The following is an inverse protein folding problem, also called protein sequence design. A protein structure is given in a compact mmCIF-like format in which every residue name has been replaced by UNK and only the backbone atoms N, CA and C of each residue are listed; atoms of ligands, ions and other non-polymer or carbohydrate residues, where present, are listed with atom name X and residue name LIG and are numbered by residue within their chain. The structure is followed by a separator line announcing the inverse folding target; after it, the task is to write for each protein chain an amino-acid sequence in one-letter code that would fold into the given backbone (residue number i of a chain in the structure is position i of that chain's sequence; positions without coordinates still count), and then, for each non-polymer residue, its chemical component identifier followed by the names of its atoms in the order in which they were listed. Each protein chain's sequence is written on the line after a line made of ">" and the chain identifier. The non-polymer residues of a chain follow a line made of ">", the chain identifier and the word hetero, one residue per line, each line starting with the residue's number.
data_IF_913095777570
#
_entry.id   IF_913095777570
#
_cell.length_a   1.000
_cell.length_b   1.000
_cell.length_c   1.000
_cell.angle_alpha   90.00
_cell.angle_beta   90.00
_cell.angle_gamma   90.00
#
_symmetry.space_group_name_H-M   'P 1'
#
loop_
_entity.id
_entity.type
_entity.pdbx_description
1 polymer ?
#
# COMPACT_ATOMS: atom_id res chain seq x y z
N UNK A 1 10.59 9.68 35.40
CA UNK A 1 9.73 9.50 36.20
C UNK A 1 8.15 8.74 35.31
N UNK A 2 7.44 7.96 35.17
CA UNK A 2 6.35 7.66 34.75
C UNK A 2 4.99 8.25 34.81
N UNK A 3 4.39 8.79 34.17
CA UNK A 3 3.43 9.94 34.25
C UNK A 3 1.85 9.81 33.57
N UNK A 4 2.09 8.10 32.93
CA UNK A 4 1.03 7.93 32.24
C UNK A 4 0.63 6.34 32.47
N UNK A 5 -0.26 5.76 32.32
CA UNK A 5 -0.37 4.15 31.91
C UNK A 5 0.21 4.32 30.89
N UNK A 6 -0.05 4.76 29.58
CA UNK A 6 0.57 4.50 28.37
C UNK A 6 2.48 4.31 28.77
N UNK A 7 2.56 5.17 28.95
CA UNK A 7 4.15 4.78 29.97
C UNK A 7 4.57 3.88 30.53
N UNK A 8 3.66 3.61 31.52
CA UNK A 8 4.10 2.67 32.62
C UNK A 8 4.14 0.89 31.31
N UNK A 9 2.95 0.81 30.51
CA UNK A 9 2.89 -0.34 29.66
C UNK A 9 4.07 -0.61 28.97
N UNK A 10 4.33 0.93 28.24
CA UNK A 10 5.08 0.29 27.47
C UNK A 10 6.97 0.00 28.16
N UNK A 11 6.65 0.55 29.29
CA UNK A 11 7.89 0.01 30.31
C UNK A 11 7.92 -1.24 29.93
N UNK A 12 6.57 -2.00 30.69
CA UNK A 12 6.15 -3.42 31.14
C UNK A 12 6.50 -3.69 30.34
N UNK A 13 5.66 -3.98 28.94
CA UNK A 13 5.69 -4.79 28.48
C UNK A 13 6.45 -4.58 27.29
N UNK A 14 7.04 -3.55 27.25
CA UNK A 14 8.25 -3.44 25.95
C UNK A 14 7.21 -3.03 24.78
N UNK A 15 7.88 -2.41 23.80
CA UNK A 15 7.46 -1.85 22.44
C UNK A 15 8.19 -2.53 21.64
N UNK A 16 7.70 -3.25 20.44
CA UNK A 16 8.62 -3.73 19.31
C UNK A 16 7.38 -3.33 18.05
N UNK A 17 8.08 -2.89 17.34
CA UNK A 17 7.30 -2.50 15.97
C UNK A 17 7.33 -3.31 14.60
N UNK A 18 7.43 -4.81 15.01
CA UNK A 18 7.50 -5.62 14.37
C UNK A 18 6.72 -7.18 15.23
N UNK A 19 6.47 -7.78 14.49
CA UNK A 19 5.95 -9.42 15.19
C UNK A 19 6.89 -10.31 15.46
N UNK A 20 6.98 -10.95 16.56
CA UNK A 20 8.10 -11.41 17.47
C UNK A 20 7.17 -12.77 18.34
N UNK A 21 7.22 -13.53 18.57
CA UNK A 21 7.29 -14.73 19.58
C UNK A 21 7.24 -14.48 20.85
N UNK A 22 5.97 -14.29 21.80
CA UNK A 22 5.74 -14.11 22.89
C UNK A 22 7.29 -15.32 23.56
N UNK A 23 6.59 -15.38 25.26
CA UNK A 23 7.64 -16.13 26.21
C UNK A 23 6.62 -17.71 25.95
N UNK A 24 5.52 -17.48 25.54
CA UNK A 24 4.46 -18.84 25.12
C UNK A 24 4.44 -19.54 23.82
N UNK A 25 5.45 -18.19 22.54
CA UNK A 25 5.57 -18.34 21.22
C UNK A 25 4.61 -18.08 20.37
N UNK A 26 3.72 -17.25 20.89
CA UNK A 26 2.60 -16.45 20.30
C UNK A 26 3.25 -15.32 19.36
N UNK A 27 2.32 -15.02 18.47
CA UNK A 27 2.76 -13.79 17.86
C UNK A 27 2.28 -12.47 18.30
N UNK A 28 3.31 -11.45 18.76
CA UNK A 28 2.71 -10.33 20.03
C UNK A 28 3.56 -9.24 18.84
N UNK A 29 2.72 -8.32 18.84
CA UNK A 29 3.82 -6.96 18.12
C UNK A 29 2.83 -5.76 19.05
N UNK A 30 4.05 -4.57 18.61
CA UNK A 30 3.86 -3.19 19.86
C UNK A 30 3.70 -3.82 21.24
N UNK A 31 2.96 -2.62 21.54
CA UNK A 31 2.89 -3.15 23.63
C UNK A 31 2.41 -4.28 24.16
N UNK A 32 2.75 -5.50 23.66
CA UNK A 32 1.99 -6.86 23.75
C UNK A 32 0.52 -7.61 23.06
N UNK A 33 0.65 -6.94 22.26
CA UNK A 33 -0.60 -6.99 21.77
C UNK A 33 -0.44 -8.55 20.30
N UNK A 34 -1.13 -9.45 21.08
CA UNK A 34 -1.21 -10.71 20.19
C UNK A 34 -1.79 -10.54 18.74
N UNK A 35 -1.26 -11.39 17.96
CA UNK A 35 -1.59 -11.05 16.77
C UNK A 35 -2.21 -12.35 15.98
N UNK A 36 -1.91 -13.39 17.11
CA UNK A 36 -2.66 -14.21 16.68
C UNK A 36 -4.01 -15.15 16.64
N UNK A 37 -4.71 -15.41 15.73
CA UNK A 37 -6.30 -15.32 15.81
C UNK A 37 -6.75 -16.46 17.15
N UNK A 38 -6.06 -17.33 17.18
CA UNK A 38 -5.95 -18.06 18.27
C UNK A 38 -6.24 -17.99 19.95
N UNK A 39 -5.95 -16.75 20.04
CA UNK A 39 -6.19 -16.11 21.59
C UNK A 39 -6.78 -14.87 21.59
N UNK A 40 -8.09 -14.64 20.83
CA UNK A 40 -8.61 -12.81 20.09
C UNK A 40 -7.47 -12.08 19.99
N UNK A 41 -6.57 -12.48 19.22
CA UNK A 41 -5.19 -11.78 18.34
C UNK A 41 -5.92 -11.01 17.68
N UNK A 42 -5.24 -10.09 16.60
CA UNK A 42 -5.27 -9.84 15.62
C UNK A 42 -5.87 -8.19 15.65
N UNK A 43 -6.12 -7.31 14.62
CA UNK A 43 -6.46 -6.23 14.88
C UNK A 43 -8.01 -5.83 14.39
N UNK A 44 -8.58 -4.59 15.06
CA UNK A 44 -10.07 -4.46 14.57
C UNK A 44 -10.45 -4.17 13.37
N UNK A 45 -11.07 -3.78 12.48
CA UNK A 45 -11.37 -2.97 11.68
C UNK A 45 -11.13 -1.45 11.30
N UNK A 46 -11.31 -0.66 12.47
CA UNK A 46 -10.51 0.49 13.12
C UNK A 46 -9.15 0.79 12.76
N UNK A 47 -8.69 -0.42 13.51
CA UNK A 47 -7.15 -0.61 13.62
C UNK A 47 -5.99 -0.53 12.27
N UNK A 48 -7.36 -1.51 11.41
CA UNK A 48 -6.93 -1.95 9.72
C UNK A 48 -6.99 -0.55 8.53
N UNK A 49 -8.26 -0.27 9.12
CA UNK A 49 -8.17 1.19 8.49
C UNK A 49 -7.31 2.39 8.64
N UNK A 50 -6.96 2.55 9.94
CA UNK A 50 -5.73 3.38 10.19
C UNK A 50 -4.48 2.82 9.99
N UNK A 51 -3.88 1.84 9.58
CA UNK A 51 -3.23 1.16 9.14
C UNK A 51 -2.68 1.32 7.65
N UNK A 52 -4.21 1.17 6.98
CA UNK A 52 -4.38 1.33 5.52
C UNK A 52 -4.00 2.89 5.25
N UNK A 53 -4.87 3.43 6.04
CA UNK A 53 -4.81 5.33 5.69
C UNK A 53 -3.09 5.47 5.78
N UNK A 54 -2.39 5.62 6.84
CA UNK A 54 -0.75 5.29 6.91
C UNK A 54 0.12 4.98 5.73
N UNK A 55 -0.29 3.62 5.33
CA UNK A 55 0.08 3.05 4.12
C UNK A 55 -0.02 3.47 2.61
N UNK A 56 -1.14 4.35 2.78
CA UNK A 56 -1.81 4.87 1.37
C UNK A 56 -1.15 6.55 1.75
N UNK A 57 -1.12 6.97 2.76
CA UNK A 57 -0.17 8.36 2.55
C UNK A 57 1.31 8.23 2.34
N UNK A 58 2.40 7.02 2.96
CA UNK A 58 3.47 6.85 2.80
C UNK A 58 3.53 6.75 1.12
N UNK A 59 2.68 5.80 0.92
CA UNK A 59 2.73 5.49 -0.54
C UNK A 59 2.81 6.52 -1.51
N UNK A 60 2.20 7.25 -1.47
CA UNK A 60 2.10 8.50 -2.34
C UNK A 60 3.09 9.06 -2.38
N UNK A 61 2.95 9.47 -0.82
CA UNK A 61 4.24 10.51 -0.61
C UNK A 61 5.66 9.81 -1.92
N UNK A 62 5.54 8.27 -1.54
CA UNK A 62 6.58 8.12 -1.90
C UNK A 62 7.01 8.29 -3.63
N UNK A 63 5.80 7.98 -4.62
CA UNK A 63 5.29 7.88 -5.68
C UNK A 63 5.43 9.48 -6.00
N UNK A 64 4.94 10.10 -5.32
CA UNK A 64 5.09 11.74 -5.53
C UNK A 64 7.11 12.14 -5.56
N UNK A 65 7.62 11.79 -4.72
CA UNK A 65 8.92 11.64 -5.07
C UNK A 65 9.55 11.08 -6.17
N UNK A 66 8.85 10.18 -6.57
CA UNK A 66 10.00 9.65 -7.33
C UNK A 66 9.39 9.96 -8.75
N UNK A 67 8.09 10.35 -9.05
CA UNK A 67 7.28 10.84 -10.33
C UNK A 67 6.68 12.14 -9.61
N UNK A 68 7.17 13.36 -9.82
CA UNK A 68 6.65 14.34 -9.31
C UNK A 68 5.73 14.98 -10.04
N UNK A 69 5.23 14.84 -11.56
CA UNK A 69 4.34 15.12 -12.55
C UNK A 69 3.00 14.32 -12.22
N UNK A 70 3.03 13.33 -11.42
CA UNK A 70 1.74 12.79 -11.35
C UNK A 70 1.23 13.58 -10.38
N UNK A 71 1.26 14.14 -10.27
CA UNK A 71 0.86 15.06 -9.08
C UNK A 71 -0.62 16.14 -10.08
N UNK A 72 -0.49 16.29 -11.40
CA UNK A 72 -0.93 17.09 -12.50
C UNK A 72 -1.76 15.86 -13.03
N UNK A 73 -2.16 14.62 -12.62
CA UNK A 73 -2.78 14.02 -13.08
C UNK A 73 -4.16 14.09 -12.41
N UNK A 74 -5.41 13.72 -12.97
CA UNK A 74 -6.89 13.38 -12.40
C UNK A 74 -7.04 12.14 -11.56
N UNK A 75 -7.79 12.86 -10.15
CA UNK A 75 -7.53 11.68 -9.00
C UNK A 75 -7.40 10.28 -9.58
N UNK A 76 -8.67 10.06 -9.64
CA UNK A 76 -8.82 8.35 -10.77
C UNK A 76 -7.29 8.02 -11.41
N UNK A 77 -6.70 8.38 -12.38
CA UNK A 77 -5.83 7.53 -12.67
C UNK A 77 -4.45 7.87 -11.75
N UNK A 78 -4.22 8.78 -11.10
CA UNK A 78 -3.37 8.89 -10.19
C UNK A 78 -3.51 7.62 -9.34
N UNK A 79 -4.64 7.45 -8.80
CA UNK A 79 -4.90 6.41 -7.93
C UNK A 79 -4.48 4.94 -8.40
N UNK A 80 -4.22 4.63 -9.83
CA UNK A 80 -4.14 3.64 -10.78
C UNK A 80 -2.85 3.29 -9.93
N UNK A 81 -2.06 4.37 -10.23
CA UNK A 81 -0.27 4.14 -9.95
C UNK A 81 -0.08 3.83 -8.81
N UNK A 82 -0.63 5.11 -7.74
CA UNK A 82 -0.53 4.63 -6.27
C UNK A 82 -0.95 2.94 -5.49
N UNK A 83 -1.79 2.45 -6.56
CA UNK A 83 -2.67 0.90 -6.39
C UNK A 83 -1.57 0.27 -6.79
N UNK A 84 -0.84 0.53 -8.34
CA UNK A 84 -0.06 -0.65 -8.95
C UNK A 84 1.70 -0.14 -7.70
N UNK A 85 1.68 0.75 -7.26
CA UNK A 85 2.98 1.21 -6.10
C UNK A 85 2.60 0.24 -4.96
N UNK A 86 1.51 0.47 -4.61
CA UNK A 86 1.31 -0.05 -3.34
C UNK A 86 1.47 -2.00 -3.32
N UNK A 87 0.93 -2.29 -4.55
CA UNK A 87 0.98 -3.68 -4.72
C UNK A 87 2.64 -4.11 -5.04
N UNK A 88 3.42 -3.88 -5.99
CA UNK A 88 4.85 -3.73 -6.57
C UNK A 88 5.78 -2.97 -5.92
N UNK A 89 5.27 -2.60 -4.82
CA UNK A 89 6.29 -1.30 -4.64
C UNK A 89 6.72 -0.11 -5.57
N UNK A 90 7.14 0.82 -5.79
CA UNK A 90 7.65 2.23 -6.10
C UNK A 90 8.79 2.00 -6.85
N UNK A 91 9.64 0.80 -7.03
CA UNK A 91 10.65 0.19 -7.86
C UNK A 91 10.14 -0.56 -9.09
N UNK A 92 8.95 -1.21 -8.37
CA UNK A 92 7.86 -1.98 -9.43
C UNK A 92 7.37 -1.06 -10.86
N UNK A 93 6.90 -0.21 -9.64
CA UNK A 93 6.05 0.86 -10.88
C UNK A 93 7.33 1.55 -11.61
N UNK A 94 8.25 1.87 -10.80
CA UNK A 94 9.15 2.82 -11.87
C UNK A 94 9.68 1.50 -13.17
N UNK A 95 9.73 0.65 -13.50
CA UNK A 95 10.14 -0.54 -14.21
C UNK A 95 9.03 -0.37 -15.22
N UNK A 96 7.57 0.00 -15.28
CA UNK A 96 6.56 0.52 -16.14
C UNK A 96 7.22 1.71 -17.01
N UNK A 97 8.52 1.69 -17.57
CA UNK A 97 8.72 2.94 -18.03
C UNK A 97 8.09 3.48 -19.21
N UNK A 98 7.88 2.89 -20.03
CA UNK A 98 6.65 3.09 -21.20
C UNK A 98 5.58 3.07 -20.74
N UNK A 99 4.88 2.61 -20.07
CA UNK A 99 3.87 3.11 -19.42
C UNK A 99 3.31 4.44 -19.09
N UNK A 100 4.52 4.81 -18.12
CA UNK A 100 4.43 6.24 -17.43
C UNK A 100 4.77 7.12 -18.43
N UNK A 101 5.52 7.01 -19.24
CA UNK A 101 5.81 7.59 -20.43
C UNK A 101 4.62 8.38 -21.34
N UNK A 102 3.78 6.97 -21.90
CA UNK A 102 2.41 7.10 -22.33
C UNK A 102 0.96 7.84 -20.98
N UNK A 103 1.51 7.40 -19.89
CA UNK A 103 0.72 8.17 -19.28
C UNK A 103 0.37 9.80 -18.75
N UNK A 104 2.31 10.04 -19.06
CA UNK A 104 2.83 11.12 -18.78
C UNK A 104 2.50 11.93 -20.23
N UNK A 105 2.19 11.75 -20.56
CA UNK A 105 1.56 11.74 -21.82
C UNK A 105 0.18 12.23 -22.95
N UNK A 106 -0.60 11.63 -21.71
CA UNK A 106 -1.79 11.57 -21.96
C UNK A 106 -2.67 10.48 -22.62
N UNK A 107 -1.76 9.46 -23.40
CA UNK A 107 -2.12 8.32 -23.75
C UNK A 107 -2.75 7.42 -23.17
N UNK A 108 -3.83 7.62 -22.45
CA UNK A 108 -4.43 6.26 -21.73
C UNK A 108 -4.62 5.29 -22.29
N UNK A 109 -4.88 5.12 -23.28
CA UNK A 109 -5.22 3.95 -23.86
C UNK A 109 -4.16 3.20 -24.74
N UNK A 110 -3.27 3.39 -24.85
CA UNK A 110 -1.85 3.10 -25.11
C UNK A 110 -1.14 2.11 -24.00
N UNK A 111 -1.03 3.44 -22.68
CA UNK A 111 -1.30 3.01 -21.28
C UNK A 111 -1.66 1.86 -21.09
N UNK A 112 -3.04 1.83 -20.50
CA UNK A 112 -3.63 0.14 -20.84
C UNK A 112 -3.26 -0.94 -21.49
N UNK A 113 -3.09 -0.54 -22.63
CA UNK A 113 -3.04 -2.09 -23.60
C UNK A 113 -1.42 -2.20 -23.06
N UNK A 114 -0.34 -1.06 -22.50
CA UNK A 114 1.02 -1.60 -21.92
C UNK A 114 1.07 -2.60 -20.73
N UNK A 115 -0.22 -2.01 -20.12
CA UNK A 115 -0.47 -2.54 -18.40
C UNK A 115 -0.91 -3.86 -18.41
N UNK A 116 -1.67 -4.18 -19.98
CA UNK A 116 -2.65 -5.64 -20.11
C UNK A 116 -1.20 -6.69 -20.73
N UNK A 117 -0.13 -6.10 -21.53
CA UNK A 117 1.11 -6.84 -22.09
C UNK A 117 1.75 -7.02 -20.87
N UNK A 118 1.72 -6.58 -19.71
CA UNK A 118 3.39 -6.65 -18.66
C UNK A 118 3.03 -7.74 -18.18
N UNK A 119 4.12 -8.50 -17.45
CA UNK A 119 4.54 -9.92 -16.88
C UNK A 119 3.29 -9.62 -15.32
N UNK A 120 3.33 -8.40 -14.87
CA UNK A 120 2.28 -8.23 -13.82
C UNK A 120 0.56 -8.70 -14.25
N UNK A 121 0.28 -8.34 -15.28
CA UNK A 121 -0.49 -8.98 -16.15
C UNK A 121 -0.97 -10.41 -15.44
N UNK A 122 0.33 -11.59 -16.16
CA UNK A 122 0.13 -12.76 -15.71
C UNK A 122 -0.22 -13.39 -14.47
N UNK A 123 0.32 -12.49 -13.89
CA UNK A 123 0.66 -12.56 -11.99
C UNK A 123 -0.59 -12.13 -11.41
N UNK A 124 -1.15 -11.12 -11.79
CA UNK A 124 -2.72 -10.65 -11.17
C UNK A 124 -3.96 -10.38 -12.31
N UNK A 125 -4.48 -10.84 -13.33
CA UNK A 125 -4.83 -10.65 -14.38
C UNK A 125 -5.87 -9.72 -14.04
N UNK A 126 -7.24 -10.13 -13.32
CA UNK A 126 -8.54 -9.16 -12.92
C UNK A 126 -7.97 -7.90 -12.06
N UNK A 127 -6.72 -8.21 -11.25
CA UNK A 127 -6.69 -6.63 -10.51
C UNK A 127 -6.02 -5.38 -11.83
N UNK A 128 -4.62 -6.17 -12.77
CA UNK A 128 -4.52 -5.38 -13.76
C UNK A 128 -5.51 -4.80 -15.02
N UNK A 129 -6.21 -6.00 -15.29
CA UNK A 129 -7.59 -5.25 -15.99
C UNK A 129 -8.50 -4.74 -15.66
N UNK A 130 -8.77 -4.36 -14.18
CA UNK A 130 -9.39 -3.02 -13.56
C UNK A 130 -8.83 -2.26 -13.52
N UNK A 131 -7.46 -2.37 -13.63
CA UNK A 131 -6.51 -0.93 -13.17
C UNK A 131 -6.49 -0.39 -14.88
N UNK A 132 -6.44 -0.93 -15.20
CA UNK A 132 -6.16 -0.50 -16.98
C UNK A 132 -7.11 0.29 -17.62
N UNK A 133 -8.56 -0.81 -17.06
CA UNK A 133 -9.62 0.06 -17.86
C UNK A 133 -10.10 1.19 -16.94
N UNK A 134 -9.49 1.39 -15.72
CA UNK A 134 -9.64 2.70 -14.87
C UNK A 134 -8.80 3.79 -15.43
N UNK A 135 -7.35 3.42 -15.96
CA UNK A 135 -6.69 4.25 -16.27
C UNK A 135 -6.96 5.02 -17.55
N UNK A 136 -7.69 3.72 -18.52
CA UNK A 136 -8.31 3.93 -19.98
C UNK A 136 -9.58 4.93 -19.76
N UNK A 137 -10.24 4.96 -18.71
CA UNK A 137 -11.38 5.40 -18.48
C UNK A 137 -11.62 6.85 -17.87
N UNK A 138 -10.33 6.51 -16.96
CA UNK A 138 -10.44 7.97 -15.81
C UNK A 138 -12.16 7.69 -14.58
N UNK A 139 -12.49 6.45 -14.95
CA UNK A 139 -14.04 5.95 -13.88
C UNK A 139 -13.38 4.76 -12.96
N UNK A 140 -13.55 4.92 -11.87
CA UNK A 140 -13.61 3.95 -10.73
C UNK A 140 -13.87 2.80 -11.23
N UNK A 141 -13.42 1.39 -11.02
CA UNK A 141 -13.42 -0.04 -11.11
C UNK A 141 -13.46 -0.94 -9.99
#
# INVERSE_FOLDING_TARGET
>A
MVTSLNEQLRRDEGEVLSAYPDSLGYLTIGVGRLIDKRRNGGITPEESAYLLNNDIQRKTAEVFKALPWVKDLDQIRLNVLINMAFQLGVEGLLAFTNTLALVQGGNYDKAAENMILSKWHSQTPERCERLAKQMRTGVWQ
#
